data_IF_559435464434
#
_entry.id   IF_559435464434
#
_cell.length_a   1.000
_cell.length_b   1.000
_cell.length_c   1.000
_cell.angle_alpha   90.00
_cell.angle_beta   90.00
_cell.angle_gamma   90.00
#
_symmetry.space_group_name_H-M   'P 1'
#
loop_
_entity.id
_entity.type
_entity.pdbx_description
1 polymer ?
#
# COMPACT_ATOMS: atom_id res chain seq x y z
N UNK A 1 -14.35 15.36 -0.71
CA UNK A 1 -14.70 14.05 -1.70
C UNK A 1 -13.53 13.00 -0.82
N UNK A 2 -13.81 12.03 -0.62
CA UNK A 2 -13.26 10.85 -0.50
C UNK A 2 -12.27 10.33 -1.09
N UNK A 3 -10.98 9.74 -0.61
CA UNK A 3 -9.92 9.55 -1.08
C UNK A 3 -10.12 8.62 -1.99
N UNK A 4 -9.60 8.88 -3.42
CA UNK A 4 -9.30 7.86 -4.37
C UNK A 4 -7.92 7.47 -5.13
N UNK A 5 -7.74 5.95 -4.68
CA UNK A 5 -6.83 5.60 -5.07
C UNK A 5 -6.31 5.33 -6.70
N UNK A 6 -7.60 5.68 -7.48
CA UNK A 6 -6.86 5.13 -9.17
C UNK A 6 -6.81 6.67 -9.14
N UNK A 7 -7.27 7.71 -9.47
CA UNK A 7 -6.58 8.90 -9.36
C UNK A 7 -5.16 9.65 -9.14
N UNK A 8 -5.43 9.34 -7.42
CA UNK A 8 -4.08 9.96 -6.38
C UNK A 8 -3.73 8.51 -5.95
N UNK A 9 -3.07 7.58 -6.35
CA UNK A 9 -2.31 6.74 -5.79
C UNK A 9 -1.55 6.98 -4.52
N UNK A 10 -1.56 6.00 -3.55
CA UNK A 10 -0.19 6.76 -2.34
C UNK A 10 0.57 5.80 -2.88
N UNK A 11 1.90 6.90 -1.99
CA UNK A 11 3.69 6.59 -2.73
C UNK A 11 3.52 5.35 -1.03
N UNK A 12 4.82 4.29 -1.89
CA UNK A 12 5.23 3.36 -0.51
C UNK A 12 5.08 3.93 0.93
N UNK A 13 5.80 5.28 0.75
CA UNK A 13 5.98 5.90 1.80
C UNK A 13 5.03 6.16 3.01
N UNK A 14 4.08 6.94 2.10
CA UNK A 14 2.74 7.53 2.33
C UNK A 14 1.60 6.21 2.78
N UNK A 15 1.82 5.16 1.98
CA UNK A 15 0.98 3.76 2.58
C UNK A 15 1.63 3.36 3.70
N UNK A 16 3.16 3.14 3.91
CA UNK A 16 3.94 2.76 5.41
C UNK A 16 3.25 3.36 6.44
N UNK A 17 3.27 5.06 5.99
CA UNK A 17 3.38 5.85 7.20
C UNK A 17 1.81 5.56 7.93
N UNK A 18 0.76 5.65 7.06
CA UNK A 18 -0.79 5.50 7.25
C UNK A 18 -0.79 4.53 7.81
N UNK A 19 -0.28 2.88 7.22
CA UNK A 19 -1.18 1.79 7.79
C UNK A 19 0.17 1.61 9.27
N UNK A 20 0.99 2.03 9.40
CA UNK A 20 1.48 2.61 10.95
C UNK A 20 0.91 3.05 11.81
N UNK A 21 0.24 4.46 11.74
CA UNK A 21 -0.63 4.66 12.22
C UNK A 21 -1.87 3.54 12.50
N UNK A 22 -2.75 3.18 11.36
CA UNK A 22 -3.73 2.34 11.69
C UNK A 22 -3.32 1.18 12.88
N UNK A 23 -2.24 0.49 12.71
CA UNK A 23 -1.73 -0.64 13.37
C UNK A 23 -1.49 -0.21 14.74
N UNK A 24 -0.88 1.30 15.55
CA UNK A 24 -1.16 1.63 17.19
C UNK A 24 -2.04 2.33 17.47
N UNK A 25 -3.05 2.56 16.73
CA UNK A 25 -4.48 3.03 17.29
C UNK A 25 -5.04 1.97 17.97
N UNK A 26 -4.81 0.23 17.41
CA UNK A 26 -5.15 -0.48 17.54
C UNK A 26 -4.42 -1.26 18.62
N UNK A 27 -3.22 -1.62 18.38
CA UNK A 27 -2.22 -2.34 19.36
C UNK A 27 -1.46 -1.37 20.04
N UNK A 28 -1.19 -0.22 20.52
CA UNK A 28 -0.44 0.35 21.38
C UNK A 28 -1.22 1.72 21.86
N UNK A 29 -2.86 2.04 21.92
CA UNK A 29 -3.73 2.64 22.40
C UNK A 29 -3.22 4.10 23.20
N UNK A 30 -2.67 3.55 24.42
CA UNK A 30 -2.06 4.49 25.26
C UNK A 30 -0.84 5.65 24.39
N UNK A 31 0.23 4.95 23.40
CA UNK A 31 0.75 5.93 22.97
C UNK A 31 0.28 6.48 21.65
N UNK A 32 -1.06 6.33 21.39
CA UNK A 32 -1.91 6.95 20.67
C UNK A 32 -2.77 8.35 21.24
N UNK A 33 -2.84 9.45 20.01
CA UNK A 33 -1.83 9.85 19.22
C UNK A 33 -0.38 9.91 19.00
N UNK A 34 0.08 9.16 17.47
CA UNK A 34 1.51 9.10 17.69
C UNK A 34 2.17 10.15 17.27
N UNK A 35 3.65 10.71 18.10
CA UNK A 35 4.61 11.41 17.57
C UNK A 35 5.03 11.02 16.21
N UNK A 36 5.81 12.05 15.56
CA UNK A 36 6.88 11.73 14.46
C UNK A 36 8.27 10.37 14.84
N UNK A 37 8.39 10.80 15.78
CA UNK A 37 9.85 10.15 16.58
C UNK A 37 9.40 8.23 16.70
N UNK A 38 8.23 8.26 17.20
CA UNK A 38 7.23 7.39 17.48
C UNK A 38 6.72 6.48 16.13
N UNK A 39 6.05 7.49 15.57
CA UNK A 39 5.92 7.17 13.85
C UNK A 39 6.75 5.94 13.05
N UNK A 40 8.08 7.20 13.05
CA UNK A 40 8.94 6.54 12.22
C UNK A 40 9.77 5.27 12.71
N UNK A 41 9.85 5.09 14.16
CA UNK A 41 9.85 3.98 14.88
C UNK A 41 9.46 2.42 14.61
N UNK A 42 7.35 3.06 14.42
CA UNK A 42 7.28 2.14 13.75
C UNK A 42 7.35 1.73 12.50
N UNK A 43 7.69 2.46 11.32
CA UNK A 43 7.53 2.16 9.62
C UNK A 43 8.61 1.47 9.94
N UNK A 44 9.83 1.94 10.35
CA UNK A 44 10.88 0.62 10.30
C UNK A 44 11.37 -0.59 11.25
N UNK A 45 9.86 -0.81 11.91
CA UNK A 45 10.17 -2.28 12.31
C UNK A 45 10.70 -2.94 11.59
N UNK A 46 11.03 -4.22 11.80
CA UNK A 46 11.91 -5.26 11.58
C UNK A 46 10.73 -6.40 11.18
N UNK A 47 9.70 -6.41 11.83
CA UNK A 47 8.78 -7.03 12.36
C UNK A 47 7.58 -6.65 11.23
N UNK A 48 6.39 -7.84 11.14
CA UNK A 48 5.65 -6.94 10.22
C UNK A 48 5.49 -5.94 9.15
N UNK A 49 6.55 -5.59 8.42
CA UNK A 49 6.85 -5.10 7.96
C UNK A 49 7.85 -5.57 6.07
N UNK A 50 7.24 -5.72 5.28
CA UNK A 50 7.60 -6.03 4.08
C UNK A 50 7.32 -5.35 2.94
N UNK A 51 8.43 -4.36 2.17
CA UNK A 51 9.29 -4.53 2.72
C UNK A 51 9.93 -3.82 4.35
N UNK A 52 11.21 -4.39 5.00
CA UNK A 52 11.62 -3.72 5.60
C UNK A 52 12.12 -2.04 4.93
N UNK A 53 11.78 -1.15 5.93
CA UNK A 53 11.97 0.15 5.22
C UNK A 53 12.87 0.63 6.40
N UNK A 54 13.73 2.10 5.97
CA UNK A 54 14.38 2.58 6.72
C UNK A 54 13.99 4.28 6.37
N UNK A 55 12.99 4.89 6.98
CA UNK A 55 12.43 6.43 6.35
C UNK A 55 13.02 7.35 7.62
N UNK A 56 13.72 8.23 6.97
CA UNK A 56 13.88 9.19 8.02
C UNK A 56 12.64 10.14 8.74
N UNK A 57 12.79 10.78 9.68
CA UNK A 57 12.18 12.24 9.92
C UNK A 57 11.61 12.84 8.97
N UNK A 58 12.21 13.30 7.70
CA UNK A 58 11.84 14.09 6.81
C UNK A 58 10.95 13.46 5.61
N UNK A 59 11.33 12.35 5.61
CA UNK A 59 10.19 11.05 4.22
C UNK A 59 8.96 10.94 5.19
N UNK A 60 9.22 10.26 6.67
CA UNK A 60 7.98 10.73 6.85
C UNK A 60 6.84 11.41 7.42
N UNK A 61 7.75 12.83 7.75
CA UNK A 61 7.03 14.20 8.00
C UNK A 61 6.29 14.62 6.09
N UNK A 62 7.02 14.49 5.65
CA UNK A 62 6.66 14.64 3.80
C UNK A 62 5.12 14.11 3.43
N UNK A 63 5.36 12.65 4.36
CA UNK A 63 4.34 11.87 3.91
C UNK A 63 2.96 12.19 4.68
N UNK A 64 2.89 12.23 5.79
CA UNK A 64 2.31 12.87 6.64
C UNK A 64 1.34 14.46 5.94
N UNK A 65 2.94 15.20 5.75
CA UNK A 65 1.53 16.66 5.56
C UNK A 65 1.12 15.86 3.79
N UNK A 66 1.27 15.00 2.90
CA UNK A 66 0.86 14.82 2.12
C UNK A 66 -0.88 13.92 2.35
N UNK A 67 -0.53 13.25 3.19
CA UNK A 67 -1.98 12.60 3.82
C UNK A 67 -3.03 13.29 4.37
N UNK A 68 -2.09 15.02 5.00
CA UNK A 68 -3.66 15.71 5.85
C UNK A 68 -4.25 15.79 4.36
N UNK A 69 -3.41 16.33 2.97
CA UNK A 69 -4.15 17.06 2.38
C UNK A 69 -4.86 15.93 1.48
N UNK A 70 -4.95 14.58 1.79
CA UNK A 70 -5.95 13.90 1.47
C UNK A 70 -6.49 13.41 2.76
N UNK A 71 -6.74 13.87 3.50
CA UNK A 71 -7.71 13.75 4.75
C UNK A 71 -7.87 12.69 5.39
N UNK A 72 -6.51 11.99 5.11
CA UNK A 72 -6.29 10.90 5.65
C UNK A 72 -5.24 10.24 7.11
N UNK A 73 -4.61 11.69 7.12
CA UNK A 73 -4.32 11.86 8.40
C UNK A 73 -4.16 13.40 9.10
N UNK A 74 -4.29 13.32 10.47
CA UNK A 74 -4.81 14.27 11.30
C UNK A 74 -3.82 15.03 12.35
N UNK A 75 -3.96 15.99 12.20
CA UNK A 75 -2.62 16.29 13.44
C UNK A 75 -3.98 16.44 14.87
N UNK A 76 -3.60 15.96 15.69
CA UNK A 76 -4.34 15.98 17.33
C UNK A 76 -3.49 17.55 17.93
N UNK A 77 -4.73 18.66 18.49
CA UNK A 77 -4.21 19.99 18.76
C UNK A 77 -4.07 19.57 20.46
N UNK A 78 -3.66 20.33 21.37
CA UNK A 78 -3.96 20.09 22.73
C UNK A 78 -2.06 19.90 23.06
N UNK A 79 -1.28 19.09 22.15
CA UNK A 79 -0.30 18.58 22.97
C UNK A 79 1.12 19.51 23.15
N UNK A 80 1.92 19.65 23.39
CA UNK A 80 3.34 20.49 23.40
C UNK A 80 4.03 19.92 22.11
N UNK A 81 3.66 18.57 21.88
CA UNK A 81 4.65 17.85 20.14
C UNK A 81 3.46 17.40 19.36
N UNK A 82 3.26 18.05 18.43
CA UNK A 82 2.46 17.41 17.26
C UNK A 82 2.32 15.95 17.69
N UNK A 83 1.50 15.63 17.18
CA UNK A 83 0.99 14.05 17.40
C UNK A 83 -0.08 13.85 16.06
N UNK A 84 -0.48 12.59 15.66
CA UNK A 84 -0.80 12.27 14.49
C UNK A 84 -1.74 11.33 14.56
N UNK A 85 -3.01 11.04 14.11
CA UNK A 85 -3.88 10.33 14.31
C UNK A 85 -4.49 9.62 12.14
N UNK A 86 -4.80 8.99 12.46
CA UNK A 86 -5.37 8.43 11.10
C UNK A 86 -6.91 8.73 10.59
N UNK A 87 -6.98 8.88 9.91
CA UNK A 87 -9.22 8.63 9.42
C UNK A 87 -9.20 8.21 8.15
N UNK A 88 -8.54 7.06 8.40
CA UNK A 88 -8.53 6.01 6.52
C UNK A 88 -9.91 5.65 6.41
N UNK A 89 -10.77 5.10 7.55
CA UNK A 89 -12.08 4.07 7.37
C UNK A 89 -13.36 5.62 7.00
N UNK A 90 -12.92 6.28 7.48
CA UNK A 90 -13.80 7.54 6.87
C UNK A 90 -13.32 8.21 5.19
N UNK A 91 -11.97 8.65 5.43
CA UNK A 91 -11.10 8.95 4.26
C UNK A 91 -11.10 8.20 2.68
N UNK A 92 -11.20 6.98 3.29
CA UNK A 92 -11.47 5.81 2.43
C UNK A 92 -13.00 5.24 1.97
N UNK A 93 -13.76 5.31 3.41
CA UNK A 93 -15.37 4.87 2.93
C UNK A 93 -15.01 3.39 3.22
N UNK A 94 -14.59 3.21 4.04
CA UNK A 94 -14.84 1.56 4.37
C UNK A 94 -15.22 1.43 5.46
N UNK A 95 -16.04 0.23 6.38
CA UNK A 95 -15.85 -0.46 7.56
C UNK A 95 -14.74 -0.89 8.06
N UNK A 96 -14.00 -0.42 9.52
CA UNK A 96 -13.72 -1.07 10.36
C UNK A 96 -12.88 -2.44 9.44
N UNK A 97 -13.50 -3.80 9.68
CA UNK A 97 -13.10 -5.15 8.76
C UNK A 97 -12.04 -4.77 7.79
N UNK A 98 -12.66 -4.01 6.79
CA UNK A 98 -11.85 -4.11 5.17
C UNK A 98 -10.89 -3.24 6.09
N UNK A 99 -11.03 -1.88 6.42
CA UNK A 99 -9.67 -0.93 6.79
C UNK A 99 -8.93 -1.95 7.42
N UNK A 100 -8.68 -2.60 8.41
CA UNK A 100 -7.69 -3.45 9.19
C UNK A 100 -7.02 -4.30 7.72
N UNK A 101 -8.09 -4.86 6.61
CA UNK A 101 -6.95 -5.76 5.79
C UNK A 101 -6.06 -5.44 5.11
N UNK A 102 -7.01 -4.37 4.81
CA UNK A 102 -5.92 -3.30 3.71
C UNK A 102 -4.73 -2.71 4.68
N UNK A 103 -5.02 -2.30 5.47
CA UNK A 103 -3.52 -1.64 6.41
C UNK A 103 -2.23 -3.22 6.67
N UNK A 104 -2.98 -4.15 6.43
CA UNK A 104 -2.34 -5.29 7.20
C UNK A 104 -1.65 -5.57 5.45
N UNK A 105 -2.63 -5.41 4.73
CA UNK A 105 -1.46 -5.86 2.98
C UNK A 105 -0.64 -4.31 2.83
N UNK A 106 -1.15 -3.04 3.46
CA UNK A 106 0.14 -2.64 2.99
C UNK A 106 1.37 -2.65 3.98
N UNK A 107 1.35 -3.05 4.98
CA UNK A 107 2.39 -2.98 5.96
C UNK A 107 3.35 -4.89 5.61
N UNK A 108 2.82 -5.53 4.75
CA UNK A 108 3.27 -6.91 4.52
C UNK A 108 3.10 -7.34 3.46
N UNK A 109 2.75 -6.48 2.38
CA UNK A 109 2.38 -6.57 1.39
C UNK A 109 1.42 -7.77 1.06
N UNK A 110 1.22 -8.22 -0.26
CA UNK A 110 0.36 -9.85 -0.46
C UNK A 110 0.05 -10.82 0.30
N UNK A 111 -0.73 -10.95 0.52
CA UNK A 111 -1.23 -12.02 1.81
C UNK A 111 -2.21 -13.23 1.48
N UNK A 112 -2.55 -14.50 2.04
CA UNK A 112 -3.59 -15.26 2.35
C UNK A 112 -4.70 -14.93 2.83
N UNK A 113 -6.06 -15.79 2.86
CA UNK A 113 -6.79 -15.06 3.34
C UNK A 113 -6.39 -15.85 5.13
N UNK A 114 -6.13 -16.87 5.34
CA UNK A 114 -5.68 -17.24 6.32
C UNK A 114 -4.27 -16.65 7.18
N UNK A 115 -3.84 -16.10 6.10
CA UNK A 115 -1.98 -15.42 6.78
C UNK A 115 -3.36 -13.83 7.52
N UNK A 116 -4.06 -13.05 6.56
CA UNK A 116 -4.75 -12.43 6.73
C UNK A 116 -5.19 -12.20 8.08
N UNK A 117 -6.05 -13.16 8.11
CA UNK A 117 -6.57 -13.59 9.76
C UNK A 117 -5.91 -13.53 10.73
N UNK A 118 -4.58 -14.43 10.63
CA UNK A 118 -3.78 -14.48 12.00
C UNK A 118 -3.18 -13.28 12.21
N UNK A 119 -2.60 -12.45 10.86
CA UNK A 119 -2.19 -11.25 11.71
C UNK A 119 -2.81 -9.76 12.05
N UNK A 120 -4.23 -10.42 11.64
CA UNK A 120 -5.41 -9.36 12.61
C UNK A 120 -5.45 -9.14 13.71
N UNK A 121 -5.44 -10.48 14.13
CA UNK A 121 -6.07 -10.89 15.70
C UNK A 121 -6.02 -10.09 16.39
N UNK A 122 -4.95 -8.90 16.65
CA UNK A 122 -4.66 -7.83 17.37
C UNK A 122 -4.78 -6.31 17.48
N UNK A 123 -5.38 -6.28 16.04
CA UNK A 123 -6.47 -4.91 15.16
C UNK A 123 -7.91 -5.79 15.59
N UNK A 124 -8.12 -6.78 14.85
CA UNK A 124 -9.40 -7.15 15.18
C UNK A 124 -9.47 -8.61 14.70
N UNK A 125 -10.71 -9.06 15.63
CA UNK A 125 -10.83 -10.54 15.85
C UNK A 125 -11.65 -10.39 14.78
N UNK A 126 -11.66 -11.23 13.73
CA UNK A 126 -12.40 -12.47 12.47
C UNK A 126 -12.75 -13.60 12.85
N UNK A 127 -14.37 -14.15 12.95
CA UNK A 127 -14.50 -15.35 13.06
C UNK A 127 -13.67 -16.19 12.97
N UNK A 128 -13.68 -16.09 11.48
CA UNK A 128 -13.22 -17.37 10.58
C UNK A 128 -13.04 -17.21 9.26
N UNK A 129 -11.80 -17.84 8.90
CA UNK A 129 -11.07 -17.82 6.93
C UNK A 129 -12.22 -17.13 6.03
N UNK A 130 -13.38 -17.68 5.88
CA UNK A 130 -14.33 -17.22 4.98
C UNK A 130 -15.41 -15.91 5.46
N UNK A 131 -15.26 -15.45 6.81
CA UNK A 131 -15.22 -13.86 7.10
C UNK A 131 -14.40 -12.74 6.29
N UNK A 132 -13.09 -13.46 6.38
CA UNK A 132 -11.75 -12.43 5.65
C UNK A 132 -12.08 -12.44 4.17
N UNK A 133 -12.44 -13.39 3.75
CA UNK A 133 -12.16 -13.69 1.85
C UNK A 133 -13.90 -13.00 1.76
N UNK A 134 -14.78 -13.01 2.43
CA UNK A 134 -16.18 -12.17 2.25
C UNK A 134 -15.39 -10.78 2.02
N UNK A 135 -15.29 -9.88 3.14
CA UNK A 135 -14.87 -8.63 3.03
C UNK A 135 -13.77 -8.77 2.21
N UNK A 136 -12.64 -9.34 1.79
CA UNK A 136 -11.88 -8.96 0.47
C UNK A 136 -12.52 -9.07 -1.11
N UNK A 137 -13.69 -9.52 -0.69
CA UNK A 137 -14.43 -10.18 -2.19
C UNK A 137 -15.00 -8.70 -2.21
N UNK A 138 -15.97 -8.36 -1.26
CA UNK A 138 -16.61 -6.88 -1.20
C UNK A 138 -15.81 -5.88 -1.19
N UNK A 139 -14.15 -5.88 -1.13
CA UNK A 139 -13.54 -4.83 -1.54
C UNK A 139 -13.20 -5.01 -3.37
N UNK A 140 -13.30 -5.94 -3.67
CA UNK A 140 -12.76 -6.47 -5.32
C UNK A 140 -13.56 -6.07 -5.98
N UNK A 141 -15.19 -6.32 -5.42
CA UNK A 141 -16.67 -6.45 -6.30
C UNK A 141 -17.16 -4.54 -6.15
N UNK A 142 -16.13 -3.62 -5.04
CA UNK A 142 -16.39 -2.54 -5.05
C UNK A 142 -17.23 -1.53 -5.90
N UNK A 143 -17.90 -0.75 -6.21
CA UNK A 143 -18.57 0.16 -7.54
C UNK A 143 -17.55 1.42 -7.68
N UNK A 144 -17.55 1.27 -9.18
CA UNK A 144 -17.23 2.67 -9.92
C UNK A 144 -17.06 4.31 -8.66
N UNK A 145 -18.21 4.06 -8.16
CA UNK A 145 -19.39 4.81 -7.59
C UNK A 145 -18.56 5.55 -6.42
N UNK A 146 -18.15 4.45 -5.85
CA UNK A 146 -18.05 4.62 -4.63
C UNK A 146 -15.84 4.23 -4.15
N UNK A 147 -15.20 4.87 -5.76
CA UNK A 147 -13.98 4.62 -5.61
C UNK A 147 -13.24 3.41 -6.38
N UNK A 148 -14.17 2.39 -6.93
CA UNK A 148 -13.63 1.04 -7.40
C UNK A 148 -13.22 0.11 -6.85
N UNK A 149 -12.75 -0.79 -6.91
CA UNK A 149 -11.95 -2.30 -6.26
C UNK A 149 -10.68 -1.61 -5.52
N UNK A 150 -10.43 -1.85 -3.79
CA UNK A 150 -9.14 -1.95 -3.13
C UNK A 150 -8.12 -2.63 -3.01
N UNK A 151 -8.38 -4.06 -3.57
CA UNK A 151 -7.67 -5.36 -3.65
C UNK A 151 -7.91 -5.97 -4.91
N UNK A 152 -7.16 -6.88 -5.07
CA UNK A 152 -7.26 -7.42 -6.32
C UNK A 152 -6.26 -8.76 -5.73
N UNK A 153 -7.73 -10.18 -6.37
CA UNK A 153 -6.79 -11.67 -5.89
C UNK A 153 -5.86 -11.74 -7.31
N UNK A 154 -4.29 -12.21 -6.79
CA UNK A 154 -3.45 -12.65 -7.64
C UNK A 154 -3.19 -14.03 -7.73
N UNK A 155 -3.22 -14.44 -9.39
CA UNK A 155 -2.77 -15.66 -9.69
C UNK A 155 -2.14 -16.03 -8.60
N UNK A 156 -2.25 -17.80 -8.78
CA UNK A 156 -1.80 -19.25 -7.79
C UNK A 156 -0.21 -19.13 -8.27
N UNK A 157 0.65 -18.54 -7.29
CA UNK A 157 1.80 -19.27 -7.99
C UNK A 157 2.21 -20.36 -7.64
N UNK A 158 3.52 -20.53 -8.67
CA UNK A 158 3.40 -22.02 -8.78
C UNK A 158 3.48 -22.61 -7.53
N UNK A 159 2.96 -23.64 -7.49
CA UNK A 159 3.08 -25.33 -6.08
C UNK A 159 2.30 -24.23 -4.67
N UNK A 160 1.54 -22.92 -4.88
CA UNK A 160 0.87 -22.35 -3.89
C UNK A 160 -0.68 -23.01 -3.88
N UNK A 161 -1.52 -23.40 -2.97
CA UNK A 161 -2.37 -23.95 -2.46
C UNK A 161 -3.62 -22.74 -2.27
N UNK A 162 -3.53 -21.72 -2.16
CA UNK A 162 -4.23 -20.76 -1.77
C UNK A 162 -3.88 -19.28 -2.59
N UNK A 163 -4.56 -18.70 -2.73
CA UNK A 163 -4.39 -17.02 -3.60
C UNK A 163 -4.04 -16.21 -2.92
N UNK A 164 -2.97 -15.27 -3.00
CA UNK A 164 -2.92 -13.96 -2.36
C UNK A 164 -3.67 -13.07 -2.86
N UNK A 165 -3.98 -12.01 -2.18
CA UNK A 165 -4.47 -10.71 -1.79
C UNK A 165 -3.65 -9.40 -2.10
N UNK A 166 -3.80 -8.56 -2.82
CA UNK A 166 -2.98 -7.27 -2.46
C UNK A 166 -3.83 -6.07 -2.70
N UNK A 167 -3.46 -5.07 -2.29
CA UNK A 167 -3.69 -3.64 -2.43
C UNK A 167 -3.90 -2.75 -3.27
N UNK A 168 -4.95 -2.21 -3.81
CA UNK A 168 -4.40 -1.13 -4.97
C UNK A 168 -4.48 0.04 -3.91
N UNK A 169 -4.16 0.33 -3.36
CA UNK A 169 -3.78 1.94 -2.80
C UNK A 169 -2.48 2.34 -3.09
N UNK A 170 -1.83 2.12 -3.39
CA UNK A 170 -0.61 2.30 -4.23
C UNK A 170 -0.44 2.14 -5.70
N UNK A 171 -1.81 2.16 -6.44
CA UNK A 171 -1.97 1.85 -7.92
C UNK A 171 -2.30 0.37 -8.10
N UNK A 172 -2.50 0.07 -9.70
CA UNK A 172 -2.29 -1.12 -10.05
C UNK A 172 -1.60 -2.25 -9.59
N UNK A 173 -1.74 -3.40 -9.26
CA UNK A 173 -0.62 -4.41 -9.56
C UNK A 173 -0.61 -5.18 -10.34
N UNK A 174 0.67 -5.26 -10.99
CA UNK A 174 1.18 -6.04 -11.66
C UNK A 174 1.30 -7.41 -11.57
N UNK A 175 -0.14 -8.54 -11.82
CA UNK A 175 -0.40 -9.42 -11.68
C UNK A 175 0.42 -9.90 -12.85
N UNK A 176 1.02 -10.03 -13.84
CA UNK A 176 1.55 -10.81 -15.16
C UNK A 176 3.16 -11.23 -14.52
N UNK A 177 3.75 -10.77 -13.10
CA UNK A 177 4.64 -11.41 -13.02
C UNK A 177 4.57 -12.94 -12.03
N UNK A 178 3.43 -12.79 -11.78
CA UNK A 178 2.82 -14.25 -11.11
C UNK A 178 1.99 -15.10 -12.15
N UNK A 179 1.92 -15.17 -13.60
CA UNK A 179 0.96 -16.22 -14.11
C UNK A 179 2.42 -17.58 -14.33
N UNK A 180 2.05 -18.54 -13.91
CA UNK A 180 2.98 -19.54 -14.32
C UNK A 180 2.86 -19.71 -16.44
N UNK A 181 4.03 -19.57 -16.59
CA UNK A 181 4.86 -19.91 -17.68
C UNK A 181 4.38 -21.18 -18.01
N UNK A 182 3.41 -21.81 -19.49
CA UNK A 182 3.24 -23.30 -19.68
C UNK A 182 4.43 -23.73 -19.76
N UNK A 183 5.16 -24.00 -18.71
CA UNK A 183 6.06 -25.54 -19.40
C UNK A 183 7.80 -24.55 -19.20
N UNK A 184 8.58 -24.47 -18.60
CA UNK A 184 9.87 -24.96 -19.22
C UNK A 184 11.02 -25.12 -18.03
N UNK A 185 11.29 -26.73 -17.70
CA UNK A 185 12.53 -27.40 -17.28
C UNK A 185 13.46 -26.25 -17.20
N UNK A 186 14.40 -25.62 -16.56
CA UNK A 186 16.07 -25.11 -16.98
C UNK A 186 16.08 -24.16 -17.91
N UNK A 187 16.32 -22.90 -17.40
CA UNK A 187 16.90 -21.69 -18.18
C UNK A 187 17.11 -20.38 -17.06
N UNK A 188 18.02 -19.86 -15.99
CA UNK A 188 17.80 -18.87 -15.57
C UNK A 188 18.14 -17.56 -16.58
N UNK A 189 18.57 -17.94 -17.66
CA UNK A 189 18.89 -16.65 -18.49
C UNK A 189 17.65 -15.96 -19.00
N UNK A 190 16.39 -16.67 -19.02
CA UNK A 190 15.83 -15.70 -19.80
C UNK A 190 14.82 -14.77 -18.45
N UNK A 191 14.93 -15.17 -17.92
CA UNK A 191 14.21 -13.97 -16.74
C UNK A 191 15.17 -12.19 -16.71
N UNK A 192 16.91 -12.38 -16.63
CA UNK A 192 17.75 -11.39 -16.83
C UNK A 192 17.27 -10.84 -18.28
N UNK A 193 16.93 -11.65 -19.56
CA UNK A 193 16.77 -10.99 -20.62
C UNK A 193 15.54 -10.17 -20.89
N UNK A 194 14.01 -10.90 -20.36
CA UNK A 194 13.37 -10.04 -20.20
C UNK A 194 13.03 -8.57 -19.33
N UNK A 195 14.19 -8.78 -18.23
CA UNK A 195 14.37 -7.38 -17.42
C UNK A 195 14.62 -6.58 -17.93
N UNK A 196 16.00 -6.91 -18.87
CA UNK A 196 16.98 -6.09 -19.69
C UNK A 196 16.10 -5.76 -20.61
N UNK A 197 15.30 -6.12 -21.21
CA UNK A 197 14.44 -5.65 -22.26
C UNK A 197 13.55 -4.51 -21.83
N UNK A 198 12.82 -5.01 -20.70
CA UNK A 198 11.88 -3.63 -19.94
C UNK A 198 13.22 -2.79 -19.18
N UNK A 199 13.69 -2.62 -19.13
CA UNK A 199 14.57 -1.34 -18.45
C UNK A 199 15.20 -0.68 -19.52
N UNK A 200 15.72 -1.34 -20.82
CA UNK A 200 15.76 -0.37 -22.20
C UNK A 200 14.51 -0.01 -22.70
N UNK A 201 13.12 -0.50 -22.79
CA UNK A 201 11.91 0.08 -22.67
C UNK A 201 11.95 1.80 -21.78
N UNK A 202 12.03 1.21 -20.72
CA UNK A 202 11.88 2.05 -20.02
C UNK A 202 12.47 3.34 -19.44
N UNK A 203 13.94 3.23 -20.07
CA UNK A 203 15.02 4.08 -20.50
C UNK A 203 14.59 4.85 -22.03
N UNK A 204 14.58 4.01 -22.80
CA UNK A 204 14.09 5.19 -23.52
C UNK A 204 12.71 5.66 -23.69
N UNK A 205 11.91 5.21 -22.89
CA UNK A 205 10.66 6.02 -22.38
C UNK A 205 11.32 7.57 -21.52
N UNK A 206 12.02 7.31 -20.72
CA UNK A 206 12.40 8.37 -20.08
C UNK A 206 13.20 9.26 -20.50
N UNK A 207 13.94 9.28 -21.75
CA UNK A 207 14.42 9.45 -22.66
C UNK A 207 13.49 10.21 -23.66
N UNK A 208 12.70 9.88 -24.06
CA UNK A 208 11.57 10.44 -24.64
C UNK A 208 10.87 11.86 -23.78
N UNK A 209 10.51 11.53 -22.61
CA UNK A 209 9.79 12.38 -21.58
C UNK A 209 10.63 13.58 -21.42
N UNK A 210 11.72 13.25 -21.19
CA UNK A 210 12.49 14.04 -20.73
C UNK A 210 13.45 15.34 -21.91
N UNK A 211 13.00 14.51 -23.04
CA UNK A 211 13.39 15.51 -24.02
C UNK A 211 11.92 16.21 -24.66
N UNK A 212 10.57 15.66 -23.85
CA UNK A 212 9.08 16.36 -24.44
C UNK A 212 9.48 17.54 -23.38
N UNK A 213 9.86 17.38 -22.18
CA UNK A 213 9.93 18.36 -21.39
C UNK A 213 10.48 19.14 -21.56
N UNK A 214 11.96 19.12 -22.00
CA UNK A 214 12.45 20.38 -22.48
C UNK A 214 12.60 21.01 -23.18
N UNK A 215 11.88 20.38 -24.76
CA UNK A 215 10.89 21.62 -25.83
C UNK A 215 10.07 22.26 -25.03
N UNK A 216 9.22 21.96 -23.82
CA UNK A 216 7.92 22.32 -23.57
C UNK A 216 8.86 23.70 -22.77
N UNK A 217 9.81 23.28 -21.73
CA UNK A 217 10.24 24.42 -20.99
C UNK A 217 11.28 25.55 -22.21
N UNK A 218 11.67 24.95 -22.78
CA UNK A 218 12.16 25.68 -24.16
C UNK A 218 10.86 26.54 -24.51
N UNK A 219 9.92 26.02 -25.03
CA UNK A 219 8.58 26.92 -25.64
C UNK A 219 8.19 27.88 -24.27
N UNK A 220 8.43 27.58 -23.06
CA UNK A 220 7.33 28.49 -22.01
C UNK A 220 8.41 29.30 -21.67
N UNK A 221 10.33 29.47 -21.95
CA UNK A 221 11.08 30.36 -21.86
C UNK A 221 11.19 30.08 -20.44
N UNK A 222 11.57 29.01 -19.96
CA UNK A 222 11.68 28.33 -18.47
C UNK A 222 12.51 27.44 -18.30
#
# INVERSE_FOLDING_TARGET
MPFDPVTRPLTPHEARVLATLMEKARTVPDSYPMSLNGLVTGCNQKTSRDPVMNLSDAEAQEALDSLKLLTLAFESSGNRTTRWEHNFQRGVGVPEQSAVLLGLLMLRGPQTAGELRINAERWYRFADISSVEAFLDELQERSAEKGGPLVAQLPRAPGAREQRWAHLMCGPVDTSASAPAPGSSSGGGNASAALQARVEMLEGQVAALQATVQRLCAELGV
#
